data_IF_398838325653
#
_entry.id   IF_398838325653
#
_cell.length_a   1.000
_cell.length_b   1.000
_cell.length_c   1.000
_cell.angle_alpha   90.00
_cell.angle_beta   90.00
_cell.angle_gamma   90.00
#
_symmetry.space_group_name_H-M   'P 1'
#
loop_
_entity.id
_entity.type
_entity.pdbx_description
1 polymer ?
#
# COMPACT_ATOMS: atom_id res chain seq x y z
N UNK A 1 -20.60 -31.90 -4.19
CA UNK A 1 -19.20 -32.44 -2.91
C UNK A 1 -18.15 -32.09 -3.62
N UNK A 2 -18.34 -33.10 -4.66
CA UNK A 2 -16.68 -33.12 -5.66
C UNK A 2 -15.91 -31.52 -5.66
N UNK A 3 -16.62 -30.35 -6.57
CA UNK A 3 -15.90 -29.23 -6.59
C UNK A 3 -16.08 -28.69 -5.41
N UNK A 4 -16.58 -28.68 -4.17
CA UNK A 4 -16.10 -28.12 -3.24
C UNK A 4 -14.43 -28.96 -2.68
N UNK A 5 -14.91 -29.99 -2.34
CA UNK A 5 -13.32 -30.62 -2.25
C UNK A 5 -12.32 -30.39 -3.03
N UNK A 6 -12.31 -30.47 -4.27
CA UNK A 6 -11.74 -29.78 -5.69
C UNK A 6 -11.27 -28.42 -5.25
N UNK A 7 -11.79 -27.19 -4.80
CA UNK A 7 -11.46 -26.21 -4.46
C UNK A 7 -10.45 -26.60 -3.19
N UNK A 8 -10.78 -26.68 -1.98
CA UNK A 8 -10.28 -26.94 -0.94
C UNK A 8 -8.56 -27.58 -1.22
N UNK A 9 -8.55 -28.46 -1.71
CA UNK A 9 -7.94 -29.02 -2.18
C UNK A 9 -6.48 -28.44 -3.07
N UNK A 10 -6.78 -27.33 -3.89
CA UNK A 10 -6.93 -26.79 -4.47
C UNK A 10 -5.53 -25.55 -4.06
N UNK A 11 -6.67 -24.97 -3.07
CA UNK A 11 -6.05 -23.79 -1.94
C UNK A 11 -4.80 -24.82 -0.85
N UNK A 12 -5.12 -25.86 -0.24
CA UNK A 12 -3.95 -26.28 0.08
C UNK A 12 -2.70 -26.47 -0.52
N UNK A 13 -2.70 -26.63 -1.80
CA UNK A 13 -1.79 -27.44 -2.78
C UNK A 13 -1.21 -25.64 -2.94
N UNK A 14 -1.72 -24.34 -3.36
CA UNK A 14 -0.62 -22.98 -3.04
C UNK A 14 -0.21 -22.62 -1.95
N UNK A 15 -1.23 -22.90 -0.80
CA UNK A 15 -0.47 -22.48 0.68
C UNK A 15 0.87 -23.47 0.86
N UNK A 16 0.96 -24.52 0.40
CA UNK A 16 1.96 -25.05 0.39
C UNK A 16 3.24 -24.88 -0.31
N UNK A 17 3.23 -24.61 -1.11
CA UNK A 17 3.86 -23.30 -2.59
C UNK A 17 4.44 -22.29 -1.88
N UNK A 18 3.47 -21.77 -1.58
CA UNK A 18 3.78 -20.04 -0.85
C UNK A 18 4.37 -20.43 0.52
N UNK A 19 3.69 -21.15 0.90
CA UNK A 19 4.93 -21.54 2.37
C UNK A 19 6.47 -21.70 2.03
N UNK A 20 6.67 -22.73 1.14
CA UNK A 20 8.25 -22.98 0.92
C UNK A 20 8.62 -21.92 -0.18
N UNK A 21 8.38 -20.83 -0.60
CA UNK A 21 8.44 -19.86 -1.43
C UNK A 21 9.09 -18.67 -0.14
N UNK A 22 8.07 -18.92 0.46
CA UNK A 22 8.14 -17.42 1.62
C UNK A 22 9.32 -17.79 2.51
N UNK A 23 9.91 -18.75 3.32
CA UNK A 23 10.41 -19.67 3.71
C UNK A 23 11.99 -19.76 3.23
N UNK A 24 11.66 -19.99 1.58
CA UNK A 24 13.88 -19.66 1.03
C UNK A 24 13.72 -18.33 1.29
N UNK A 25 13.25 -17.26 0.48
CA UNK A 25 13.06 -15.90 0.34
C UNK A 25 13.15 -15.19 1.39
N UNK A 26 12.78 -15.81 2.63
CA UNK A 26 12.80 -15.21 4.46
C UNK A 26 14.55 -15.83 5.07
N UNK A 27 14.59 -16.65 4.22
CA UNK A 27 16.13 -17.40 4.84
C UNK A 27 17.38 -16.52 4.23
N UNK A 28 17.27 -16.29 2.84
CA UNK A 28 18.10 -15.30 1.99
C UNK A 28 18.13 -14.44 2.53
N UNK A 29 17.18 -13.17 2.52
CA UNK A 29 17.02 -11.93 3.11
C UNK A 29 17.46 -11.75 4.50
N UNK A 30 17.11 -13.09 5.22
CA UNK A 30 18.22 -12.48 6.65
C UNK A 30 19.41 -13.00 6.60
N UNK A 31 19.95 -14.10 6.14
CA UNK A 31 20.81 -13.49 5.78
C UNK A 31 22.04 -12.95 5.07
N UNK A 32 21.45 -12.27 4.06
CA UNK A 32 21.99 -11.17 3.31
C UNK A 32 21.68 -9.78 4.40
N UNK A 33 20.68 -9.97 5.39
CA UNK A 33 20.84 -9.11 6.70
C UNK A 33 22.14 -9.37 7.74
N UNK A 34 21.95 -10.38 7.87
CA UNK A 34 23.32 -11.28 8.63
C UNK A 34 24.45 -10.66 8.82
N UNK A 35 24.97 -10.42 6.97
CA UNK A 35 26.35 -10.81 6.14
C UNK A 35 26.40 -9.42 6.02
N UNK A 36 25.68 -8.35 6.15
CA UNK A 36 25.86 -6.89 5.58
C UNK A 36 25.61 -5.80 6.43
N UNK A 37 26.27 -5.18 6.29
CA UNK A 37 26.00 -4.02 7.25
C UNK A 37 24.16 -2.88 6.91
N UNK A 38 23.74 -3.69 6.19
CA UNK A 38 22.47 -3.25 5.45
C UNK A 38 21.43 -2.94 6.71
N UNK A 39 21.05 -1.92 7.29
CA UNK A 39 20.27 -1.15 7.95
C UNK A 39 18.73 -1.86 8.22
N UNK A 40 18.12 -3.05 9.27
CA UNK A 40 17.08 -3.15 8.76
C UNK A 40 15.76 -2.44 9.61
N UNK A 41 14.82 -1.94 9.06
CA UNK A 41 13.96 -0.84 9.78
C UNK A 41 13.18 -2.37 10.78
N UNK A 42 12.99 -3.05 10.23
CA UNK A 42 12.53 -4.00 11.63
C UNK A 42 13.11 -4.37 12.64
N UNK A 43 14.35 -4.72 12.41
CA UNK A 43 15.63 -5.02 13.38
C UNK A 43 15.95 -3.59 13.93
N UNK A 44 16.05 -2.41 13.72
CA UNK A 44 16.63 -1.38 14.34
C UNK A 44 15.44 -0.47 15.26
N UNK A 45 14.52 -0.27 14.39
CA UNK A 45 13.88 0.92 14.56
C UNK A 45 12.62 0.70 15.42
N UNK A 46 11.72 -0.64 14.74
CA UNK A 46 10.65 -1.42 15.19
C UNK A 46 11.00 -2.14 16.38
N UNK A 47 11.85 -2.80 16.43
CA UNK A 47 12.26 -3.58 17.65
C UNK A 47 12.92 -2.83 18.79
N UNK A 48 12.95 -1.26 18.62
CA UNK A 48 13.57 -0.27 19.73
C UNK A 48 11.99 0.01 20.43
N UNK A 49 11.50 0.43 19.54
CA UNK A 49 9.79 0.81 19.28
C UNK A 49 8.60 0.02 20.31
N UNK A 50 9.22 -1.28 20.49
CA UNK A 50 8.59 -2.68 21.11
C UNK A 50 9.06 -2.22 22.16
N UNK A 51 10.29 -2.49 22.33
CA UNK A 51 11.01 -2.47 23.79
C UNK A 51 10.55 -1.15 24.90
N UNK A 52 10.77 0.05 24.10
CA UNK A 52 9.67 1.20 24.70
C UNK A 52 8.37 1.04 25.38
N UNK A 53 7.37 0.25 24.51
CA UNK A 53 5.84 0.29 24.74
C UNK A 53 6.23 -1.09 25.41
N UNK A 54 7.49 -2.10 25.69
CA UNK A 54 7.11 -3.07 26.57
C UNK A 54 7.56 -2.95 28.32
N UNK A 55 8.59 -1.57 28.54
CA UNK A 55 8.66 -0.48 29.09
C UNK A 55 7.57 0.24 29.69
N UNK A 56 6.64 0.04 29.17
CA UNK A 56 5.68 1.39 29.41
C UNK A 56 5.58 2.22 28.87
N UNK A 57 6.38 2.85 28.13
CA UNK A 57 6.79 3.78 27.57
C UNK A 57 5.52 4.32 26.38
N UNK A 58 5.07 5.42 26.41
CA UNK A 58 3.36 5.81 25.38
C UNK A 58 3.92 6.74 24.21
N UNK A 59 3.59 5.37 22.89
CA UNK A 59 3.97 6.62 21.75
C UNK A 59 3.70 7.82 21.88
N UNK A 60 4.37 8.60 20.76
CA UNK A 60 4.29 10.13 21.21
C UNK A 60 4.13 11.01 22.26
N UNK A 61 3.88 10.02 23.37
CA UNK A 61 4.15 11.24 24.78
C UNK A 61 5.77 10.91 25.21
N UNK A 62 5.99 9.77 25.56
CA UNK A 62 7.28 9.29 25.43
C UNK A 62 8.53 9.26 24.89
N UNK A 63 8.36 8.79 23.61
CA UNK A 63 9.20 8.71 22.24
C UNK A 63 8.31 9.24 21.24
N UNK A 64 8.84 9.49 20.35
CA UNK A 64 8.84 9.93 18.90
C UNK A 64 8.24 8.44 17.90
N UNK A 65 7.03 8.85 17.63
CA UNK A 65 6.54 7.97 16.47
C UNK A 65 5.68 8.52 15.29
N UNK A 66 6.22 7.86 13.96
CA UNK A 66 5.65 8.79 12.90
C UNK A 66 4.44 7.68 12.33
N UNK A 67 3.99 6.67 12.87
CA UNK A 67 2.90 6.20 12.33
C UNK A 67 1.60 6.26 13.47
N UNK A 68 0.59 5.93 12.59
CA UNK A 68 -0.84 5.69 13.44
C UNK A 68 -0.67 4.74 14.33
N UNK A 69 -1.97 5.27 15.37
CA UNK A 69 -2.33 4.35 16.62
C UNK A 69 -1.77 2.75 16.45
N UNK A 70 -2.92 1.65 15.07
CA UNK A 70 -2.49 0.51 15.48
C UNK A 70 -1.29 0.00 14.52
N UNK A 71 -0.47 0.64 14.14
CA UNK A 71 0.49 0.37 13.97
C UNK A 71 1.43 -0.10 14.61
N UNK A 72 1.22 0.55 16.01
CA UNK A 72 2.01 0.38 17.19
C UNK A 72 1.81 -0.92 17.53
N UNK A 73 0.74 -1.89 17.62
CA UNK A 73 -0.03 -2.81 17.65
C UNK A 73 0.62 -3.92 17.10
N UNK A 74 1.14 -3.55 15.95
CA UNK A 74 1.74 -4.58 14.68
C UNK A 74 3.23 -4.73 14.82
N UNK A 75 3.90 -3.23 15.56
CA UNK A 75 5.32 -3.27 15.75
C UNK A 75 5.70 -4.13 17.62
N UNK A 76 4.00 -3.87 18.35
CA UNK A 76 4.58 -4.60 19.77
C UNK A 76 4.49 -6.31 19.41
N UNK A 77 3.86 -6.67 19.27
CA UNK A 77 3.25 -8.24 18.81
C UNK A 77 4.76 -9.07 18.91
N UNK A 78 5.43 -9.00 17.83
CA UNK A 78 6.90 -8.85 17.88
C UNK A 78 7.72 -9.35 19.28
N UNK A 79 7.38 -8.19 19.90
CA UNK A 79 8.31 -7.99 20.83
C UNK A 79 8.09 -8.35 21.78
N UNK A 80 6.62 -9.13 22.23
CA UNK A 80 6.22 -9.78 23.07
C UNK A 80 6.90 -11.50 22.88
N UNK A 81 7.27 -12.20 22.02
CA UNK A 81 7.72 -13.12 21.61
C UNK A 81 9.25 -13.20 21.35
N UNK A 82 10.39 -12.29 21.63
CA UNK A 82 11.45 -11.78 21.40
C UNK A 82 11.99 -11.73 22.54
N UNK A 83 13.40 -12.03 22.28
CA UNK A 83 14.99 -11.22 23.46
C UNK A 83 15.96 -10.83 23.19
N UNK A 84 15.79 -10.37 21.59
CA UNK A 84 17.23 -10.54 20.60
C UNK A 84 16.73 -9.47 19.46
N UNK A 85 17.62 -7.99 18.77
CA UNK A 85 16.73 -7.77 17.55
C UNK A 85 16.56 -9.29 16.28
N UNK A 86 17.62 -10.22 16.39
CA UNK A 86 17.05 -11.09 15.68
C UNK A 86 16.28 -11.91 15.51
N UNK A 87 15.66 -12.55 17.48
CA UNK A 87 14.23 -13.54 17.38
C UNK A 87 12.72 -12.24 16.96
N UNK A 88 13.57 -10.94 17.10
CA UNK A 88 11.70 -10.24 16.72
C UNK A 88 11.97 -10.16 15.40
N UNK A 89 12.84 -9.92 14.66
CA UNK A 89 12.99 -10.01 13.15
C UNK A 89 12.27 -11.15 12.67
N UNK A 90 12.37 -12.38 13.33
CA UNK A 90 11.90 -14.05 13.08
C UNK A 90 10.39 -13.52 13.30
N UNK A 91 10.23 -13.50 14.11
CA UNK A 91 8.66 -13.11 15.35
C UNK A 91 7.84 -12.16 14.20
N UNK A 92 8.35 -10.85 13.84
CA UNK A 92 7.58 -9.99 12.85
C UNK A 92 7.46 -11.03 11.25
N UNK A 93 8.77 -11.68 10.75
CA UNK A 93 8.43 -12.17 9.84
C UNK A 93 7.21 -13.34 9.51
N UNK A 94 7.20 -14.10 11.14
CA UNK A 94 6.38 -15.03 11.13
C UNK A 94 4.58 -14.33 11.26
N UNK A 95 4.73 -13.04 11.52
CA UNK A 95 3.28 -11.87 11.42
C UNK A 95 2.98 -11.76 10.12
N UNK A 96 4.33 -11.31 9.52
CA UNK A 96 3.97 -10.91 7.85
C UNK A 96 3.53 -11.95 7.31
N UNK A 97 4.06 -13.54 7.34
CA UNK A 97 3.58 -14.58 6.33
C UNK A 97 2.11 -14.97 6.78
N UNK A 98 1.99 -14.60 8.30
CA UNK A 98 0.53 -15.16 8.59
C UNK A 98 -0.72 -13.67 8.00
N UNK A 99 -0.40 -12.46 7.08
CA UNK A 99 -0.82 -11.36 6.85
C UNK A 99 -1.02 -11.95 5.34
N UNK A 100 0.35 -12.48 4.90
CA UNK A 100 -0.36 -12.76 3.34
C UNK A 100 -0.55 -13.48 2.95
N UNK A 101 -0.61 -15.10 3.47
CA UNK A 101 -1.56 -16.13 3.64
C UNK A 101 -2.64 -15.81 3.77
N UNK A 102 -3.42 -15.21 4.77
CA UNK A 102 -4.65 -14.65 4.80
C UNK A 102 -5.10 -13.69 3.28
N UNK A 103 -4.33 -12.88 2.70
CA UNK A 103 -4.12 -12.30 1.69
C UNK A 103 -3.99 -13.54 0.33
N UNK A 104 -3.73 -14.01 0.27
CA UNK A 104 -3.67 -15.41 -0.85
C UNK A 104 -4.70 -16.25 -0.75
N UNK A 105 -5.40 -16.35 0.84
CA UNK A 105 -6.93 -17.25 0.82
C UNK A 105 -7.92 -16.27 0.04
N UNK A 106 -7.86 -14.93 -0.14
CA UNK A 106 -8.83 -13.70 -0.14
C UNK A 106 -8.38 -13.69 -1.64
N UNK A 107 -7.57 -13.98 -2.71
CA UNK A 107 -7.15 -13.66 -3.71
C UNK A 107 -7.76 -15.24 -4.27
N UNK A 108 -7.09 -16.45 -4.01
CA UNK A 108 -8.38 -17.78 -4.35
C UNK A 108 -9.84 -17.20 -4.03
N UNK A 109 -10.14 -17.07 -2.90
CA UNK A 109 -11.85 -17.29 -2.73
C UNK A 109 -12.45 -16.14 -3.85
N UNK A 110 -11.56 -15.04 -3.97
CA UNK A 110 -12.35 -13.57 -4.96
C UNK A 110 -12.26 -14.54 -6.17
N UNK A 111 -11.27 -14.90 -6.77
CA UNK A 111 -10.89 -15.50 -8.28
C UNK A 111 -11.94 -16.88 -8.47
N UNK A 112 -12.15 -17.53 -7.56
CA UNK A 112 -13.11 -18.40 -7.18
C UNK A 112 -14.41 -17.86 -7.80
N UNK A 113 -15.13 -17.24 -8.02
CA UNK A 113 -16.18 -16.04 -8.38
C UNK A 113 -16.28 -15.79 -9.58
N UNK A 114 -15.03 -15.50 -10.45
CA UNK A 114 -14.91 -15.50 -11.29
C UNK A 114 -14.53 -16.59 -12.86
N UNK A 115 -13.39 -17.33 -12.05
CA UNK A 115 -12.83 -18.14 -12.85
C UNK A 115 -12.75 -19.75 -12.45
N UNK A 116 -12.89 -20.67 -13.36
CA UNK A 116 -12.42 -22.04 -12.15
C UNK A 116 -11.66 -22.58 -11.95
N UNK A 117 -10.38 -21.62 -12.49
CA UNK A 117 -8.41 -22.05 -12.09
C UNK A 117 -8.19 -20.72 -11.46
N UNK A 118 -8.48 -20.61 -10.46
CA UNK A 118 -8.11 -19.35 -9.26
C UNK A 118 -6.44 -19.27 -9.30
N UNK A 119 -5.78 -20.57 -9.27
CA UNK A 119 -3.85 -21.10 -9.27
C UNK A 119 -3.51 -19.71 -9.81
N UNK A 120 -3.69 -19.79 -10.93
CA UNK A 120 -2.73 -18.25 -11.78
C UNK A 120 -3.06 -16.90 -11.03
N UNK A 121 -4.02 -16.62 -10.67
CA UNK A 121 -4.11 -15.44 -9.67
C UNK A 121 -3.51 -15.39 -8.87
N UNK A 122 -3.40 -17.04 -8.10
CA UNK A 122 -2.39 -16.65 -6.38
C UNK A 122 -0.96 -16.59 -6.96
N UNK A 123 -0.30 -17.55 -8.08
CA UNK A 123 0.85 -17.35 -8.53
C UNK A 123 1.02 -15.57 -8.47
N UNK A 124 0.34 -14.80 -9.65
CA UNK A 124 0.65 -13.57 -9.72
C UNK A 124 0.74 -12.91 -8.31
N UNK A 125 0.00 -13.43 -7.13
CA UNK A 125 0.07 -12.76 -5.81
C UNK A 125 1.33 -12.76 -5.22
N UNK A 126 1.67 -14.19 -5.35
CA UNK A 126 3.11 -14.77 -4.71
C UNK A 126 3.98 -13.86 -5.33
N UNK A 127 4.35 -14.23 -6.65
CA UNK A 127 5.29 -13.18 -7.95
C UNK A 127 5.34 -11.75 -7.31
N UNK A 128 4.36 -10.78 -7.21
CA UNK A 128 4.19 -9.44 -7.00
C UNK A 128 4.91 -9.43 -5.42
N UNK A 129 4.57 -10.20 -4.55
CA UNK A 129 4.69 -10.33 -3.39
C UNK A 129 6.37 -10.45 -3.03
N UNK A 130 7.10 -11.50 -3.88
CA UNK A 130 7.84 -12.23 -3.66
C UNK A 130 9.61 -11.59 -5.01
N UNK A 131 8.79 -10.43 -5.53
CA UNK A 131 9.39 -9.76 -6.05
C UNK A 131 9.94 -8.13 -5.39
N UNK A 132 9.40 -7.87 -4.17
CA UNK A 132 8.62 -6.95 -3.22
C UNK A 132 9.40 -7.05 -2.11
N UNK A 133 9.84 -8.54 -1.95
CA UNK A 133 9.92 -8.96 -0.75
C UNK A 133 11.13 -8.39 0.84
N UNK A 134 11.93 -7.63 -0.21
CA UNK A 134 13.05 -7.06 0.74
C UNK A 134 11.89 -5.93 1.40
N UNK A 135 10.95 -5.04 1.33
CA UNK A 135 10.57 -4.37 1.41
C UNK A 135 9.29 -4.87 2.56
N UNK A 136 8.68 -6.39 2.05
CA UNK A 136 7.91 -7.18 2.37
C UNK A 136 7.91 -7.20 3.90
N UNK A 137 9.12 -7.89 4.15
CA UNK A 137 9.60 -8.44 5.54
C UNK A 137 10.20 -7.25 6.53
N UNK A 138 10.83 -6.17 5.55
CA UNK A 138 11.23 -5.05 6.79
C UNK A 138 10.35 -4.04 6.72
N UNK A 139 9.17 -4.10 6.14
CA UNK A 139 8.14 -2.97 6.32
C UNK A 139 6.88 -3.17 6.58
N UNK A 140 6.16 -2.82 7.93
CA UNK A 140 4.94 -2.95 8.21
C UNK A 140 3.61 -2.92 7.14
N UNK A 141 4.23 -2.42 5.79
CA UNK A 141 2.84 -1.75 4.77
C UNK A 141 2.21 -2.78 4.19
N UNK A 142 2.36 -3.90 4.55
CA UNK A 142 1.99 -5.24 4.35
C UNK A 142 0.65 -5.67 4.95
N UNK A 143 0.53 -5.39 6.96
CA UNK A 143 -0.17 -5.17 7.12
C UNK A 143 -1.68 -4.67 6.83
N UNK A 144 -1.92 -2.94 6.18
CA UNK A 144 -3.06 -2.58 5.74
C UNK A 144 -2.81 -2.75 4.27
N UNK A 145 -2.08 -3.28 3.43
CA UNK A 145 -2.03 -4.05 2.01
C UNK A 145 -2.88 -5.09 2.20
N UNK A 146 -2.82 -6.13 3.01
CA UNK A 146 -4.11 -7.27 3.42
C UNK A 146 -5.06 -6.77 3.95
N UNK A 147 -5.08 -6.44 4.41
CA UNK A 147 -6.61 -5.78 5.19
C UNK A 147 -7.05 -4.66 3.94
N UNK A 148 -6.55 -3.90 3.21
CA UNK A 148 -7.48 -3.74 2.27
C UNK A 148 -7.97 -4.79 1.30
N UNK A 149 -6.91 -5.68 0.61
CA UNK A 149 -7.61 -7.40 0.26
C UNK A 149 -8.67 -7.74 0.82
N UNK A 150 -8.33 -7.78 1.97
CA UNK A 150 -9.38 -8.93 2.89
C UNK A 150 -10.84 -7.65 2.69
N UNK A 151 -10.68 -6.30 2.60
CA UNK A 151 -12.07 -5.73 2.59
C UNK A 151 -12.80 -5.51 0.89
N UNK A 152 -11.80 -5.71 0.11
CA UNK A 152 -12.25 -6.23 -1.41
C UNK A 152 -12.43 -7.36 -1.44
N UNK A 153 -12.27 -8.74 -0.78
CA UNK A 153 -12.72 -9.75 -0.29
C UNK A 153 -14.25 -9.44 0.26
N UNK A 154 -14.41 -9.02 1.13
CA UNK A 154 -15.87 -8.67 1.90
C UNK A 154 -16.94 -7.62 0.80
N UNK A 155 -16.25 -7.04 0.48
CA UNK A 155 -17.23 -6.95 -0.42
C UNK A 155 -17.75 -7.34 -1.26
N UNK A 156 -16.62 -8.03 -2.17
CA UNK A 156 -17.21 -9.34 -3.17
C UNK A 156 -18.02 -10.24 -2.59
N UNK A 157 -18.44 -10.33 -1.71
CA UNK A 157 -18.71 -11.35 -0.73
C UNK A 157 -20.18 -10.69 0.21
N UNK A 158 -20.48 -9.43 -0.19
CA UNK A 158 -21.60 -8.67 0.19
C UNK A 158 -21.77 -8.36 2.30
N UNK A 159 -20.35 -8.75 2.51
CA UNK A 159 -20.03 -8.71 4.08
C UNK A 159 -19.89 -7.50 4.71
N UNK A 160 -20.41 -6.50 3.87
CA UNK A 160 -20.29 -4.95 4.09
C UNK A 160 -19.42 -4.97 5.60
N UNK A 161 -20.26 -4.80 6.91
CA UNK A 161 -20.15 -4.40 7.59
C UNK A 161 -18.31 -5.23 8.11
N UNK A 162 -17.79 -6.29 7.64
CA UNK A 162 -16.59 -6.51 7.79
C UNK A 162 -15.61 -5.92 7.20
N UNK A 163 -15.98 -5.37 5.50
CA UNK A 163 -15.43 -4.65 4.75
C UNK A 163 -14.74 -2.62 5.47
N UNK A 164 -16.23 -2.37 6.41
CA UNK A 164 -15.68 -0.98 6.73
C UNK A 164 -14.99 -1.70 8.28
N UNK A 165 -14.89 -2.73 9.22
CA UNK A 165 -13.74 -3.00 9.64
C UNK A 165 -12.90 -2.97 9.61
N UNK A 166 -12.43 -3.62 8.31
CA UNK A 166 -10.96 -3.89 7.37
C UNK A 166 -10.26 -2.63 6.84
N UNK A 167 -11.41 -1.73 6.05
CA UNK A 167 -10.99 -0.71 6.04
C UNK A 167 -10.51 0.43 7.23
N UNK A 168 -11.17 0.22 7.94
CA UNK A 168 -11.07 1.34 9.58
C UNK A 168 -9.79 0.60 10.24
N UNK A 169 -9.41 -0.60 10.44
CA UNK A 169 -8.35 -0.96 11.01
C UNK A 169 -6.98 -1.10 9.94
N UNK A 170 -7.22 -0.88 8.68
CA UNK A 170 -6.53 -0.43 7.78
C UNK A 170 -5.72 1.08 7.84
N UNK A 171 -6.95 1.95 7.79
CA UNK A 171 -7.02 3.04 8.20
C UNK A 171 -6.05 3.27 9.39
N UNK A 172 -6.84 2.76 10.45
CA UNK A 172 -5.48 3.19 11.94
C UNK A 172 -4.21 2.37 12.10
N UNK A 173 -4.37 1.54 10.87
CA UNK A 173 -2.60 1.20 10.56
C UNK A 173 -1.73 2.14 9.74
N UNK A 174 -2.11 2.17 8.34
CA UNK A 174 -1.47 3.55 7.54
C UNK A 174 -3.08 4.20 6.80
N UNK A 175 -2.47 5.67 6.81
CA UNK A 175 -3.98 6.46 7.03
C UNK A 175 -4.36 5.80 5.34
N UNK A 176 -3.67 5.48 3.90
CA UNK A 176 -4.74 5.17 2.96
C UNK A 176 -5.58 4.69 2.22
N UNK A 177 -5.81 3.70 3.37
CA UNK A 177 -7.05 2.54 3.41
C UNK A 177 -8.59 3.49 3.77
N UNK A 178 -8.29 4.53 3.80
CA UNK A 178 -9.27 5.67 4.34
C UNK A 178 -9.82 6.01 2.95
N UNK A 179 -9.05 6.34 1.63
CA UNK A 179 -9.71 6.81 0.93
C UNK A 179 -10.88 5.48 0.05
N UNK A 180 -10.60 4.25 0.50
CA UNK A 180 -11.30 3.52 0.24
C UNK A 180 -13.24 3.72 0.76
N UNK A 181 -13.03 3.99 1.94
CA UNK A 181 -14.57 4.47 2.47
C UNK A 181 -15.09 5.56 1.62
N UNK A 182 -15.02 6.53 1.31
CA UNK A 182 -15.66 7.34 -0.13
C UNK A 182 -16.42 6.51 -1.36
N UNK A 183 -15.56 5.83 -1.33
CA UNK A 183 -15.60 4.82 -2.62
C UNK A 183 -16.57 3.67 -2.70
N UNK A 184 -16.59 3.24 -1.45
CA UNK A 184 -18.18 2.18 -0.98
C UNK A 184 -18.90 3.39 -0.11
N UNK A 185 -18.80 4.21 0.13
CA UNK A 185 -20.11 5.12 0.36
C UNK A 185 -20.79 5.36 -0.58
N UNK A 186 -19.84 6.29 -1.44
CA UNK A 186 -20.42 6.98 -3.21
C UNK A 186 -21.38 5.30 -3.75
N UNK A 187 -20.61 3.74 -3.84
CA UNK A 187 -21.25 2.87 -4.15
C UNK A 187 -22.57 2.53 -3.62
N UNK A 188 -22.73 2.52 -2.58
CA UNK A 188 -23.88 2.17 -1.83
C UNK A 188 -24.91 3.55 -1.53
N UNK A 189 -24.31 4.46 -1.64
CA UNK A 189 -25.50 5.61 -1.47
C UNK A 189 -25.52 5.66 -3.32
N UNK A 190 -25.25 5.40 -4.50
CA UNK A 190 -25.79 5.62 -5.44
C UNK A 190 -26.38 4.20 -6.23
N UNK A 191 -26.72 3.50 -5.19
CA UNK A 191 -27.38 1.86 -5.52
C UNK A 191 -28.62 2.04 -4.02
N UNK A 192 -28.93 3.16 -3.72
CA UNK A 192 -29.90 3.37 -2.96
C UNK A 192 -29.65 2.48 -1.12
N UNK A 193 -28.44 1.82 -0.75
CA UNK A 193 -28.25 1.48 0.12
C UNK A 193 -27.37 2.63 1.04
N UNK A 194 -28.20 3.49 1.00
CA UNK A 194 -27.73 4.57 2.32
C UNK A 194 -27.31 4.04 3.72
N UNK A 195 -28.06 3.46 4.45
CA UNK A 195 -28.12 3.00 6.31
C UNK A 195 -27.10 1.99 5.77
N UNK A 196 -26.56 1.40 5.05
CA UNK A 196 -25.65 0.28 4.96
C UNK A 196 -24.16 1.24 5.04
N UNK A 197 -24.12 2.32 4.41
CA UNK A 197 -22.98 3.15 4.14
C UNK A 197 -22.99 4.23 5.61
N UNK A 198 -24.32 4.41 6.33
CA UNK A 198 -24.02 4.84 7.69
C UNK A 198 -24.07 4.24 8.62
N UNK A 199 -24.07 2.94 8.55
CA UNK A 199 -23.58 1.92 9.53
C UNK A 199 -22.12 1.75 9.60
N UNK A 200 -21.92 1.39 8.28
CA UNK A 200 -20.50 1.78 8.01
C UNK A 200 -19.05 3.19 8.49
N UNK A 201 -20.06 4.41 8.12
CA UNK A 201 -19.51 5.41 8.99
C UNK A 201 -19.42 5.13 9.90
N UNK A 202 -20.28 5.03 10.59
CA UNK A 202 -20.43 4.24 13.00
C UNK A 202 -19.48 3.19 12.90
N UNK A 203 -18.95 2.13 12.33
CA UNK A 203 -18.33 1.72 12.62
C UNK A 203 -16.78 1.79 12.32
N UNK A 204 -16.59 2.72 11.00
CA UNK A 204 -15.11 3.42 10.58
C UNK A 204 -14.99 4.16 12.04
N UNK A 205 -15.94 5.53 12.88
CA UNK A 205 -15.59 6.16 14.14
C UNK A 205 -15.53 5.26 15.04
N UNK A 206 -16.07 4.21 15.46
CA UNK A 206 -15.98 3.22 16.51
C UNK A 206 -14.53 2.90 16.56
N UNK A 207 -14.15 2.61 15.50
CA UNK A 207 -12.73 1.57 15.33
C UNK A 207 -11.90 2.73 15.51
N UNK A 208 -11.73 4.18 15.19
CA UNK A 208 -11.30 4.92 15.17
C UNK A 208 -11.26 5.19 16.76
N UNK A 209 -12.33 5.45 17.23
CA UNK A 209 -11.98 5.73 18.81
C UNK A 209 -11.70 4.65 19.88
N UNK A 210 -11.59 3.43 19.22
CA UNK A 210 -10.99 2.46 20.38
C UNK A 210 -9.53 2.80 20.29
N UNK A 211 -9.03 2.88 18.77
CA UNK A 211 -8.09 2.81 18.60
C UNK A 211 -6.94 4.01 19.27
N UNK A 212 -7.56 5.35 19.09
CA UNK A 212 -7.25 6.35 19.75
C UNK A 212 -7.57 6.66 21.21
N UNK A 213 -8.15 6.00 22.24
CA UNK A 213 -8.36 6.00 23.48
C UNK A 213 -7.19 5.86 24.16
N UNK A 214 -6.70 4.92 23.94
CA UNK A 214 -5.32 5.04 24.88
C UNK A 214 -4.68 6.03 24.65
N UNK A 215 -4.18 6.36 23.51
CA UNK A 215 -3.38 8.06 23.55
C UNK A 215 -4.04 9.44 24.06
N UNK A 216 -5.33 9.25 23.98
CA UNK A 216 -6.47 10.33 24.51
C UNK A 216 -6.29 10.62 25.61
N UNK A 217 -6.30 9.51 26.22
CA UNK A 217 -5.82 9.41 28.00
C UNK A 217 -4.58 9.21 28.60
N UNK A 218 -3.32 8.81 27.58
CA UNK A 218 -1.90 9.14 28.13
C UNK A 218 -1.76 10.76 27.85
N UNK A 219 -1.93 11.04 26.66
CA UNK A 219 -1.54 12.71 26.75
C UNK A 219 -2.74 13.35 25.71
N UNK A 220 -3.55 14.10 25.78
CA UNK A 220 -4.22 14.15 24.67
C UNK A 220 -3.22 15.35 23.81
N UNK A 221 -2.73 15.79 24.19
CA UNK A 221 -1.89 16.72 23.55
C UNK A 221 -0.79 16.57 22.51
N UNK A 222 -0.91 15.17 22.42
CA UNK A 222 0.23 14.27 21.44
C UNK A 222 -0.32 13.39 21.19
N UNK A 223 -1.60 13.20 20.77
CA UNK A 223 -2.11 12.08 20.27
C UNK A 223 -2.05 12.02 18.66
N UNK A 224 -2.18 13.18 18.10
CA UNK A 224 -1.71 13.53 16.36
C UNK A 224 -0.56 13.99 16.35
N UNK A 225 0.85 13.55 16.92
CA UNK A 225 2.04 13.57 16.35
C UNK A 225 2.27 13.20 15.48
N UNK A 226 2.09 12.04 14.75
CA UNK A 226 2.26 11.74 14.05
C UNK A 226 1.78 12.14 12.53
N UNK A 227 0.57 13.17 12.88
CA UNK A 227 0.15 13.87 11.59
C UNK A 227 1.28 14.84 11.13
N UNK A 228 1.60 15.72 12.31
CA UNK A 228 2.58 16.50 12.98
C UNK A 228 3.75 16.74 11.63
N UNK A 229 3.92 15.08 11.96
CA UNK A 229 5.81 14.58 11.50
C UNK A 229 5.27 14.60 9.92
N UNK A 230 4.39 13.88 9.29
CA UNK A 230 4.22 14.36 8.08
C UNK A 230 3.82 14.87 6.83
N UNK A 231 3.16 16.09 7.81
CA UNK A 231 2.94 18.12 7.48
C UNK A 231 4.20 18.52 7.43
N UNK A 232 5.57 18.74 8.35
CA UNK A 232 6.54 19.52 8.84
C UNK A 232 7.40 18.49 8.11
N UNK A 233 7.36 16.91 6.98
CA UNK A 233 8.50 16.40 6.61
C UNK A 233 8.56 17.49 5.27
N UNK A 234 9.93 17.32 4.75
CA UNK A 234 10.26 17.42 2.89
C UNK A 234 9.55 16.79 1.93
N UNK A 235 9.74 17.49 0.32
CA UNK A 235 9.17 16.98 -0.58
C UNK A 235 10.80 15.60 -0.68
N UNK A 236 10.10 14.29 -0.93
CA UNK A 236 10.88 12.95 -0.68
C UNK A 236 11.69 13.08 -2.16
N UNK A 237 12.81 12.23 -2.49
CA UNK A 237 13.45 12.52 -3.73
C UNK A 237 12.38 11.13 -4.87
N UNK A 238 11.99 10.83 -4.45
CA UNK A 238 11.06 9.57 -5.27
C UNK A 238 9.59 10.47 -5.74
N UNK A 239 9.07 11.07 -4.67
CA UNK A 239 8.18 11.82 -5.31
C UNK A 239 7.71 12.38 -7.26
N UNK A 240 6.05 12.66 -7.50
CA UNK A 240 6.64 12.70 -9.25
C UNK A 240 7.09 13.92 -9.28
N UNK A 241 6.82 14.76 -8.54
CA UNK A 241 7.10 16.51 -8.43
C UNK A 241 8.84 16.39 -8.36
N UNK A 242 9.47 15.88 -7.10
CA UNK A 242 10.75 15.80 -7.11
C UNK A 242 11.38 15.22 -8.22
N UNK A 243 11.08 14.26 -9.18
CA UNK A 243 11.87 13.79 -10.24
C UNK A 243 11.64 14.39 -11.58
N UNK A 244 11.09 15.72 -11.49
CA UNK A 244 11.19 16.60 -12.69
C UNK A 244 11.73 17.45 -12.00
N UNK A 245 11.90 17.78 -10.68
CA UNK A 245 12.86 19.36 -10.13
C UNK A 245 13.79 19.11 -10.43
N UNK A 246 14.60 17.77 -9.63
CA UNK A 246 15.61 17.04 -9.20
C UNK A 246 16.41 17.05 -10.68
N UNK A 247 15.68 17.19 -12.04
CA UNK A 247 16.33 17.36 -13.35
C UNK A 247 16.48 19.10 -13.72
N UNK A 248 15.42 19.77 -13.36
CA UNK A 248 15.90 21.17 -13.83
C UNK A 248 17.25 21.47 -12.72
N UNK A 249 17.22 21.12 -11.37
CA UNK A 249 18.08 21.29 -10.39
C UNK A 249 20.10 20.85 -11.35
N UNK A 250 19.70 19.78 -11.82
CA UNK A 250 20.84 19.27 -12.50
C UNK A 250 21.17 20.05 -13.88
N UNK A 251 20.70 20.86 -14.64
CA UNK A 251 20.64 21.56 -15.31
C UNK A 251 20.82 23.38 -14.72
N UNK A 252 20.80 22.95 -13.63
CA UNK A 252 21.23 24.63 -12.87
C UNK A 252 19.94 25.45 -13.46
N UNK A 253 19.04 25.21 -13.69
CA UNK A 253 17.47 25.73 -13.97
C UNK A 253 17.20 26.66 -12.93
N UNK A 254 17.07 26.09 -11.32
CA UNK A 254 16.45 26.31 -10.40
C UNK A 254 17.67 25.83 -8.78
N UNK A 255 17.75 26.27 -8.11
CA UNK A 255 18.59 25.61 -6.76
C UNK A 255 18.10 24.84 -6.24
N UNK A 256 18.20 23.68 -6.24
CA UNK A 256 18.00 22.71 -5.11
C UNK A 256 18.91 22.60 -3.81
N UNK A 257 18.55 21.82 -2.65
CA UNK A 257 19.40 21.85 -2.01
C UNK A 257 18.99 19.99 -1.94
N UNK A 258 19.65 18.97 -0.82
CA UNK A 258 19.63 18.11 -0.46
C UNK A 258 19.63 17.59 1.42
N UNK A 259 18.69 16.97 1.81
CA UNK A 259 18.76 16.64 2.93
C UNK A 259 18.22 15.68 3.50
N UNK A 260 18.90 14.28 4.29
CA UNK A 260 18.33 13.20 5.12
C UNK A 260 17.72 13.73 6.62
N UNK A 261 16.54 13.29 6.48
CA UNK A 261 15.71 13.87 7.30
C UNK A 261 14.24 13.03 7.60
N UNK A 262 13.58 13.23 8.70
CA UNK A 262 12.29 12.23 8.84
C UNK A 262 12.29 11.11 7.87
N UNK A 263 13.41 10.13 8.29
CA UNK A 263 14.06 8.77 7.58
C UNK A 263 14.15 8.35 6.55
N UNK A 264 14.00 10.10 5.76
CA UNK A 264 14.32 10.00 4.21
C UNK A 264 15.18 10.99 3.39
N UNK A 265 15.63 10.38 2.22
CA UNK A 265 15.87 11.62 1.38
C UNK A 265 15.11 12.62 1.02
N UNK A 266 15.37 13.86 0.99
CA UNK A 266 14.41 14.88 0.92
C UNK A 266 15.23 15.88 -0.09
N UNK A 267 13.93 16.51 -0.91
CA UNK A 267 14.64 17.63 -1.68
C UNK A 267 14.12 19.13 -0.73
N UNK A 268 15.06 20.44 -0.67
CA UNK A 268 14.17 21.93 -0.61
C UNK A 268 14.63 22.54 -1.25
N UNK A 269 14.30 23.90 -1.16
CA UNK A 269 14.33 24.94 -2.04
C UNK A 269 13.69 25.52 -2.12
N UNK A 270 13.53 26.66 -2.79
CA UNK A 270 12.13 28.14 -2.47
C UNK A 270 11.21 27.13 -3.88
N UNK A 271 11.62 26.60 -4.91
CA UNK A 271 10.60 26.10 -5.69
C UNK A 271 10.10 24.69 -4.88
N UNK A 272 11.18 23.68 -4.65
CA UNK A 272 10.28 22.44 -3.80
C UNK A 272 9.71 23.16 -2.90
N UNK A 273 9.75 23.96 -2.31
CA UNK A 273 8.47 24.14 -0.96
C UNK A 273 7.27 25.09 -1.43
N UNK A 274 7.27 25.78 -2.62
CA UNK A 274 6.07 26.18 -3.19
C UNK A 274 5.58 24.96 -3.54
N UNK A 275 6.13 23.85 -4.41
CA UNK A 275 5.43 23.22 -5.24
C UNK A 275 4.81 22.32 -4.04
N UNK A 276 5.46 21.72 -3.14
CA UNK A 276 5.16 20.99 -1.77
C UNK A 276 3.99 21.49 -1.33
N UNK A 277 3.78 22.73 -1.19
CA UNK A 277 2.95 23.53 -0.85
C UNK A 277 1.72 23.80 -1.29
N UNK A 278 1.28 23.10 -2.44
CA UNK A 278 0.15 23.55 -3.37
C UNK A 278 0.04 21.81 -3.75
N UNK A 279 0.75 20.87 -3.27
CA UNK A 279 0.75 19.38 -3.53
C UNK A 279 -1.04 18.70 -2.76
N UNK A 280 -0.93 19.33 -1.59
CA UNK A 280 -2.08 19.12 -1.07
C UNK A 280 -3.19 19.26 -1.49
N UNK A 281 -3.05 20.39 -1.63
CA UNK A 281 -4.76 21.20 -2.58
C UNK A 281 -5.02 20.05 -3.86
N UNK A 282 -3.87 20.10 -4.54
CA UNK A 282 -3.72 19.20 -6.10
C UNK A 282 -4.47 17.77 -5.97
N UNK A 283 -3.85 17.16 -5.27
CA UNK A 283 -4.05 15.76 -4.40
C UNK A 283 -5.41 15.25 -3.99
N UNK A 284 -5.97 16.74 -3.44
CA UNK A 284 -7.58 16.52 -2.60
C UNK A 284 -8.91 16.77 -3.50
N UNK A 285 -7.79 17.76 -4.47
CA UNK A 285 -8.83 17.99 -5.77
C UNK A 285 -9.01 16.68 -6.99
N UNK A 286 -7.60 16.09 -7.12
CA UNK A 286 -7.96 15.09 -7.76
C UNK A 286 -8.84 14.16 -7.38
N UNK A 287 -8.35 13.69 -5.99
CA UNK A 287 -9.29 12.70 -5.51
C UNK A 287 -10.98 12.94 -5.68
N UNK A 288 -11.17 14.25 -5.11
CA UNK A 288 -12.60 14.83 -5.76
C UNK A 288 -12.77 14.42 -6.64
N UNK A 289 -12.63 15.04 -7.59
CA UNK A 289 -12.83 14.93 -8.64
C UNK A 289 -12.64 13.26 -10.00
N UNK A 290 -12.07 12.21 -8.89
CA UNK A 290 -12.05 11.00 -9.27
C UNK A 290 -13.38 10.60 -8.57
N UNK A 291 -13.72 10.71 -7.29
CA UNK A 291 -15.00 10.28 -6.53
C UNK A 291 -16.28 10.94 -7.00
N UNK A 292 -15.90 12.02 -7.69
CA UNK A 292 -17.04 12.57 -9.04
C UNK A 292 -17.64 11.54 -10.33
N UNK A 293 -16.05 11.35 -10.19
CA UNK A 293 -16.35 10.91 -12.04
C UNK A 293 -16.81 9.09 -11.82
N UNK A 294 -16.62 8.45 -10.64
CA UNK A 294 -17.15 6.98 -10.08
C UNK A 294 -18.50 7.42 -9.65
N UNK A 295 -19.03 7.99 -8.89
CA UNK A 295 -20.09 8.72 -8.71
C UNK A 295 -21.31 8.58 -9.64
N UNK A 296 -20.83 9.18 -10.85
CA UNK A 296 -21.50 9.36 -12.01
C UNK A 296 -21.92 8.01 -12.80
N UNK A 297 -20.71 7.53 -12.68
CA UNK A 297 -20.88 6.31 -13.91
C UNK A 297 -21.67 4.82 -12.51
N UNK A 298 -21.46 4.94 -11.37
CA UNK A 298 -22.12 3.75 -10.82
C UNK A 298 -23.57 4.12 -10.50
N UNK A 299 -24.20 5.59 -10.63
CA UNK A 299 -25.85 5.75 -10.86
C UNK A 299 -26.82 5.64 -11.47
N UNK A 300 -26.05 4.51 -12.63
CA UNK A 300 -27.04 4.32 -13.90
C UNK A 300 -26.48 2.44 -14.32
N UNK A 301 -26.08 1.74 -13.72
CA UNK A 301 -25.70 0.40 -13.71
C UNK A 301 -26.27 -0.65 -13.25
N UNK A 302 -26.64 -1.67 -14.32
CA UNK A 302 -27.12 -2.82 -14.32
C UNK A 302 -26.15 -4.08 -14.39
N UNK A 303 -24.85 -3.91 -14.27
CA UNK A 303 -23.90 -4.99 -14.89
C UNK A 303 -23.12 -4.78 -13.48
N UNK A 304 -22.59 -6.13 -12.91
CA UNK A 304 -21.20 -5.71 -11.66
C UNK A 304 -20.35 -4.55 -11.52
N UNK A 305 -20.20 -4.37 -10.48
CA UNK A 305 -20.12 -3.03 -10.29
C UNK A 305 -18.40 -3.27 -9.55
N UNK A 306 -18.03 -4.49 -9.24
CA UNK A 306 -16.54 -4.93 -8.52
C UNK A 306 -15.85 -4.30 -9.20
N UNK A 307 -15.29 -4.80 -10.67
CA UNK A 307 -14.26 -4.36 -11.20
C UNK A 307 -13.93 -2.65 -10.93
N UNK A 308 -15.40 -1.65 -11.10
CA UNK A 308 -15.11 -0.76 -11.31
C UNK A 308 -14.90 0.03 -9.96
N UNK A 309 -15.54 -0.48 -8.89
CA UNK A 309 -15.03 -0.28 -7.61
C UNK A 309 -13.44 -0.55 -7.21
N UNK A 310 -13.17 -1.66 -7.56
CA UNK A 310 -11.31 -1.85 -7.45
C UNK A 310 -11.04 -1.13 -7.95
N UNK A 311 -11.54 -0.32 -9.35
CA UNK A 311 -10.28 0.39 -9.99
C UNK A 311 -10.38 2.09 -9.03
N UNK A 312 -11.90 2.11 -8.91
CA UNK A 312 -11.59 3.51 -8.44
C UNK A 312 -10.83 3.75 -6.65
N UNK A 313 -11.29 2.81 -6.23
CA UNK A 313 -10.34 2.43 -5.19
C UNK A 313 -8.84 2.55 -5.43
N UNK A 314 -8.11 1.34 -6.33
CA UNK A 314 -6.53 1.59 -7.14
C UNK A 314 -6.35 3.23 -7.47
N UNK A 315 -7.42 3.96 -8.00
CA UNK A 315 -6.94 5.30 -8.51
C UNK A 315 -6.79 6.54 -7.49
N UNK A 316 -7.38 6.17 -6.33
CA UNK A 316 -7.37 7.51 -5.07
C UNK A 316 -6.44 6.43 -4.63
N UNK A 317 -6.07 5.54 -4.27
CA UNK A 317 -4.81 5.49 -3.58
C UNK A 317 -3.77 5.86 -4.68
N UNK A 318 -3.40 5.45 -6.26
CA UNK A 318 -2.64 6.00 -6.72
C UNK A 318 -2.49 7.24 -6.82
N UNK A 319 -3.29 8.39 -6.85
CA UNK A 319 -3.44 10.05 -6.80
C UNK A 319 -3.04 10.17 -5.20
N UNK A 320 -3.39 9.20 -4.16
CA UNK A 320 -2.40 9.94 -3.09
C UNK A 320 -1.06 9.12 -2.73
N UNK A 321 -0.58 8.95 -3.49
CA UNK A 321 0.62 8.51 -3.75
C UNK A 321 1.51 9.46 -5.13
N UNK A 322 0.72 9.39 -5.75
CA UNK A 322 1.46 9.87 -7.50
C UNK A 322 1.84 11.78 -6.99
N UNK A 323 0.04 12.53 -6.32
CA UNK A 323 0.56 13.97 -6.40
C UNK A 323 0.41 14.22 -4.90
N UNK A 324 1.19 13.81 -3.86
CA UNK A 324 1.76 13.68 -2.51
C UNK A 324 3.22 14.43 -2.46
N UNK A 325 4.02 14.58 -1.87
CA UNK A 325 5.20 15.24 -1.67
C UNK A 325 6.11 14.11 -1.34
N UNK A 326 5.72 13.07 -0.77
CA UNK A 326 6.00 11.54 -0.48
C UNK A 326 6.00 10.78 -1.36
N UNK A 327 6.84 9.82 -1.89
CA UNK A 327 6.56 8.56 -2.51
C UNK A 327 7.48 7.53 -2.45
N UNK A 328 7.43 7.12 -1.01
CA UNK A 328 8.36 6.00 -0.45
C UNK A 328 8.17 4.73 -1.63
N UNK A 329 9.65 3.85 -1.62
CA UNK A 329 9.15 2.83 -2.55
C UNK A 329 8.45 2.10 -2.22
N UNK A 330 8.29 1.16 -1.03
CA UNK A 330 7.61 0.49 -0.49
C UNK A 330 5.74 0.73 -0.74
N UNK A 331 5.59 1.92 -0.46
CA UNK A 331 4.31 2.18 -1.63
C UNK A 331 3.59 1.42 -2.61
N UNK A 332 4.43 1.34 -3.76
CA UNK A 332 4.41 -0.11 -5.12
C UNK A 332 3.28 -1.13 -4.06
N UNK A 333 3.91 -1.18 -2.69
CA UNK A 333 3.20 -2.51 -2.35
C UNK A 333 1.68 -2.42 -2.01
N UNK A 334 1.25 -1.01 -1.88
CA UNK A 334 -0.08 -0.53 -1.92
C UNK A 334 -1.02 -1.24 -3.01
N UNK A 335 -0.60 -1.39 -4.12
CA UNK A 335 -1.30 -1.32 -5.37
C UNK A 335 -1.62 -3.23 -5.70
N UNK A 336 -0.78 -4.09 -5.24
CA UNK A 336 -0.86 -5.32 -5.17
C UNK A 336 -1.93 -6.03 -5.15
N UNK A 337 -3.05 -5.89 -3.85
CA UNK A 337 -4.03 -5.77 -4.10
C UNK A 337 -5.33 -6.07 -4.98
N UNK A 338 -4.86 -4.72 -5.64
CA UNK A 338 -5.76 -4.16 -6.34
C UNK A 338 -5.60 -4.80 -8.23
N UNK A 339 -4.13 -4.52 -8.47
CA UNK A 339 -3.55 -4.97 -9.80
C UNK A 339 -4.12 -6.70 -9.75
N UNK A 340 -3.70 -7.02 -9.26
CA UNK A 340 -4.14 -8.56 -8.78
C UNK A 340 -5.40 -8.93 -8.94
N UNK A 341 -6.30 -8.23 -8.43
CA UNK A 341 -7.58 -8.74 -8.69
C UNK A 341 -8.05 -7.93 -9.98
N UNK A 342 -7.73 -6.98 -10.70
CA UNK A 342 -7.90 -6.22 -11.27
C UNK A 342 -7.64 -7.24 -12.45
N UNK A 343 -6.66 -8.15 -12.72
CA UNK A 343 -6.30 -8.69 -14.14
C UNK A 343 -6.97 -10.18 -15.03
N UNK A 344 -8.43 -10.49 -13.30
CA UNK A 344 -9.47 -10.94 -13.77
C UNK A 344 -10.22 -10.32 -14.87
N UNK A 345 -10.38 -9.26 -14.92
CA UNK A 345 -11.12 -8.37 -15.66
C UNK A 345 -10.54 -7.39 -16.90
N UNK A 346 -9.00 -7.80 -16.91
CA UNK A 346 -8.32 -7.23 -18.67
C UNK A 346 -9.01 -8.07 -19.50
N UNK A 347 -8.88 -7.93 -20.62
CA UNK A 347 -8.64 -8.14 -21.71
C UNK A 347 -7.42 -9.28 -22.05
N UNK A 348 -7.45 -9.95 -22.81
CA UNK A 348 -6.11 -11.26 -22.40
C UNK A 348 -5.36 -11.01 -23.35
N UNK A 349 -5.04 -9.49 -24.26
CA UNK A 349 -3.73 -8.99 -24.85
C UNK A 349 -3.87 -7.90 -23.56
N UNK A 350 -4.26 -7.08 -22.80
CA UNK A 350 -3.72 -6.14 -21.59
C UNK A 350 -3.25 -7.10 -20.32
N UNK A 351 -3.74 -8.75 -20.36
CA UNK A 351 -3.39 -9.11 -18.79
C UNK A 351 -1.72 -9.28 -19.30
N UNK A 352 -1.00 -9.70 -20.20
CA UNK A 352 0.20 -10.21 -20.18
C UNK A 352 1.08 -8.32 -20.27
N UNK A 353 0.73 -7.55 -21.21
CA UNK A 353 0.85 -6.09 -20.66
C UNK A 353 0.89 -5.57 -19.33
N UNK A 354 0.01 -5.38 -18.62
CA UNK A 354 -0.52 -5.35 -17.18
C UNK A 354 0.81 -5.94 -16.63
N UNK A 355 0.95 -7.42 -16.72
CA UNK A 355 2.20 -7.84 -15.84
C UNK A 355 3.56 -7.26 -16.11
N UNK A 356 3.55 -7.11 -17.48
CA UNK A 356 5.22 -6.72 -17.80
C UNK A 356 5.12 -5.16 -17.35
N UNK A 357 4.54 -4.54 -17.14
CA UNK A 357 4.31 -2.78 -16.90
C UNK A 357 4.55 -2.85 -15.54
N UNK A 358 4.22 -3.73 -14.49
CA UNK A 358 4.06 -3.73 -13.55
C UNK A 358 5.64 -4.33 -13.06
N UNK A 359 6.01 -5.37 -13.59
CA UNK A 359 7.97 -5.88 -13.54
C UNK A 359 8.62 -4.99 -13.64
N UNK A 360 8.51 -4.32 -14.76
CA UNK A 360 9.00 -3.14 -15.10
C UNK A 360 9.62 -2.17 -13.70
N UNK A 361 8.22 -2.10 -13.78
CA UNK A 361 8.20 -0.92 -12.66
C UNK A 361 8.78 -0.94 -11.38
N UNK A 362 8.45 -2.39 -11.05
CA UNK A 362 8.75 -3.46 -9.88
C UNK A 362 10.83 -3.34 -10.03
N UNK A 363 11.25 -3.57 -11.33
CA UNK A 363 12.52 -3.78 -11.38
C UNK A 363 13.26 -2.39 -11.29
N UNK A 364 12.45 -1.45 -11.94
CA UNK A 364 12.87 0.23 -11.43
C UNK A 364 13.08 0.45 -10.05
N UNK A 365 12.05 0.18 -9.69
CA UNK A 365 12.09 0.33 -7.98
C UNK A 365 13.64 -0.15 -7.26
N UNK A 366 13.37 -1.44 -7.26
CA UNK A 366 14.66 -2.29 -7.15
C UNK A 366 15.78 -1.49 -7.56
N UNK A 367 16.03 -1.24 -8.98
CA UNK A 367 16.94 -0.53 -9.19
C UNK A 367 17.97 0.94 -8.91
N UNK A 368 16.72 1.64 -8.29
CA UNK A 368 16.14 2.75 -7.52
C UNK A 368 17.10 2.68 -6.57
N UNK A 369 16.96 1.78 -5.26
CA UNK A 369 16.95 1.05 -4.26
C UNK A 369 18.91 1.43 -4.19
N UNK A 370 18.84 0.30 -5.71
CA UNK A 370 20.74 -0.20 -5.36
C UNK A 370 21.22 1.58 -5.95
N UNK A 371 20.79 1.94 -6.85
CA UNK A 371 21.65 3.05 -7.25
C UNK A 371 21.54 4.24 -6.49
N UNK A 372 20.61 4.62 -6.09
CA UNK A 372 20.30 5.81 -5.04
C UNK A 372 20.46 5.74 -3.58
N UNK A 373 20.45 4.97 -3.28
CA UNK A 373 19.90 4.65 -1.60
C UNK A 373 21.59 3.89 -1.50
N UNK A 374 22.00 3.03 -2.45
CA UNK A 374 22.97 2.37 -1.64
C UNK A 374 24.91 2.49 -2.38
N UNK A 375 24.35 2.85 -3.85
CA UNK A 375 25.46 3.84 -4.27
C UNK A 375 26.11 5.05 -4.14
N UNK A 376 25.16 5.71 -3.90
CA UNK A 376 25.23 7.24 -3.77
C UNK A 376 25.33 7.73 -2.44
N UNK A 377 24.15 7.07 -1.89
CA UNK A 377 24.18 7.44 -0.28
C UNK A 377 23.14 8.50 -0.28
N UNK A 378 22.76 8.73 1.44
CA UNK A 378 21.69 9.27 2.07
C UNK A 378 22.04 10.51 2.40
N UNK A 379 21.22 11.29 1.73
CA UNK A 379 21.33 13.23 1.66
C UNK A 379 22.32 13.58 0.69
N UNK A 380 22.44 12.90 -0.16
CA UNK A 380 23.58 12.95 -1.19
C UNK A 380 22.77 13.71 -2.43
N UNK A 381 22.96 14.72 -3.39
CA UNK A 381 22.34 14.79 -4.93
C UNK A 381 23.10 13.66 -5.68
N UNK A 382 21.49 13.53 -6.40
CA UNK A 382 21.63 12.35 -7.33
C UNK A 382 22.26 12.62 -8.53
N UNK A 383 22.46 11.83 -8.73
CA UNK A 383 23.21 11.65 -10.40
C UNK A 383 22.34 11.55 -11.40
N UNK A 384 22.49 12.19 -12.72
CA UNK A 384 21.78 12.25 -13.68
C UNK A 384 20.97 10.70 -14.02
N UNK A 385 21.44 9.54 -14.27
CA UNK A 385 21.73 8.20 -14.59
C UNK A 385 19.96 7.57 -13.08
N UNK A 386 20.34 8.10 -11.77
CA UNK A 386 19.42 7.90 -10.54
C UNK A 386 18.32 9.13 -10.57
N UNK A 387 18.16 10.28 -11.46
CA UNK A 387 17.29 11.24 -11.79
C UNK A 387 16.13 10.75 -13.13
N UNK A 388 16.91 9.39 -13.64
CA UNK A 388 16.46 9.49 -14.84
C UNK A 388 15.51 8.13 -14.86
N UNK A 389 16.27 7.23 -14.18
CA UNK A 389 15.48 5.84 -13.37
C UNK A 389 13.76 6.33 -12.65
N UNK A 390 14.47 7.52 -11.59
CA UNK A 390 12.98 7.92 -11.18
C UNK A 390 12.25 8.40 -12.45
N UNK A 391 12.12 9.19 -13.08
CA UNK A 391 11.35 9.87 -14.11
C UNK A 391 10.65 8.73 -15.02
N UNK A 392 11.59 7.32 -15.29
CA UNK A 392 10.92 6.53 -16.20
C UNK A 392 10.12 6.05 -15.21
N UNK A 393 10.54 5.73 -14.15
CA UNK A 393 9.47 5.13 -12.81
C UNK A 393 8.42 5.54 -12.49
N UNK A 394 8.51 6.76 -12.42
CA UNK A 394 6.97 7.83 -12.30
C UNK A 394 6.37 7.58 -13.66
N UNK A 395 7.41 8.14 -14.89
CA UNK A 395 6.01 8.19 -15.97
C UNK A 395 5.23 6.81 -15.74
N UNK A 396 5.70 5.69 -15.84
CA UNK A 396 5.00 4.24 -15.51
C UNK A 396 4.08 4.25 -15.10
N UNK A 397 4.21 5.00 -13.60
CA UNK A 397 3.47 5.03 -12.93
C UNK A 397 1.78 5.72 -12.78
N UNK A 398 2.35 7.40 -13.41
CA UNK A 398 1.43 7.90 -14.11
C UNK A 398 0.45 7.08 -14.67
N UNK A 399 1.31 6.73 -16.39
CA UNK A 399 0.78 5.67 -17.03
C UNK A 399 -0.58 4.92 -16.25
N UNK A 400 0.05 4.22 -15.98
CA UNK A 400 -1.14 3.05 -15.04
C UNK A 400 -1.75 4.05 -14.40
N UNK A 401 -1.80 4.84 -13.90
CA UNK A 401 -2.80 5.79 -13.35
C UNK A 401 -4.24 6.42 -14.42
N UNK A 402 -3.31 6.82 -15.42
CA UNK A 402 -4.54 7.11 -16.31
C UNK A 402 -4.97 5.79 -17.20
N UNK A 403 -4.66 4.53 -17.14
CA UNK A 403 -5.67 3.07 -17.55
C UNK A 403 -6.31 3.27 -16.68
N UNK A 404 -6.00 2.84 -14.60
CA UNK A 404 -7.12 3.12 -14.32
C UNK A 404 -8.23 4.15 -14.16
N UNK A 405 -8.13 5.29 -14.42
CA UNK A 405 -8.61 6.04 -14.27
C UNK A 405 -9.97 5.87 -15.82
N UNK A 406 -8.86 5.36 -16.86
CA UNK A 406 -10.08 4.99 -17.77
C UNK A 406 -11.16 4.14 -17.88
N UNK A 407 -10.23 3.00 -17.00
CA UNK A 407 -11.20 1.85 -16.45
C UNK A 407 -12.24 1.84 -15.77
N UNK A 408 -12.14 3.57 -15.20
CA UNK A 408 -13.21 3.95 -14.26
C UNK A 408 -14.28 4.64 -15.12
N UNK A 409 -14.02 5.34 -16.11
CA UNK A 409 -14.90 5.94 -17.16
C UNK A 409 -15.74 5.53 -18.50
N UNK A 410 -15.06 4.07 -18.86
CA UNK A 410 -15.03 3.52 -19.86
C UNK A 410 -15.52 2.30 -19.77
N UNK A 411 -16.98 1.97 -19.75
CA UNK A 411 -17.03 0.33 -19.46
C UNK A 411 -16.80 -0.69 -20.71
N UNK A 412 -15.96 -0.08 -21.60
CA UNK A 412 -16.31 -0.91 -22.94
C UNK A 412 -15.03 -1.76 -23.20
N UNK A 413 -13.73 -1.60 -22.64
CA UNK A 413 -12.30 -1.81 -22.86
C UNK A 413 -12.03 -3.17 -22.69
N UNK A 414 -12.78 -3.58 -21.69
CA UNK A 414 -12.29 -4.60 -20.54
C UNK A 414 -13.37 -5.88 -19.96
N UNK A 415 -14.36 -5.68 -20.58
CA UNK A 415 -14.51 -6.67 -20.30
C UNK A 415 -14.72 -8.15 -21.09
N UNK A 416 -13.77 -9.06 -20.67
CA UNK A 416 -14.20 -10.21 -21.47
C UNK A 416 -15.50 -10.95 -21.20
N UNK A 417 -16.27 -10.71 -23.07
CA UNK A 417 -17.55 -11.44 -22.82
C UNK A 417 -17.07 -12.54 -22.67
N UNK A 418 -17.69 -13.22 -21.29
CA UNK A 418 -17.45 -14.41 -21.16
C UNK A 418 -18.53 -15.28 -21.76
N UNK A 419 -18.37 -15.83 -23.06
CA UNK A 419 -19.09 -16.49 -23.75
C UNK A 419 -19.37 -17.43 -22.69
N UNK A 420 -20.65 -17.39 -22.55
CA UNK A 420 -21.88 -18.91 -21.28
C UNK A 420 -21.30 -20.36 -22.12
#
# INVERSE_FOLDING_TARGET
>A
MGLFTDMEEGLKCEIKKFTLIFAIAAAIIYTAFALTPVPSEVGSLYYKYAGYMLDFQMPYSDFAAEYPPLAMLWILIPGLFSFSELTYQIAFGVEVYLFLLAGLVCVYRIAGTYIEEPKRLCDLYIVLCIVMFDFIIDRYDIFPMVMCLVALYFVRTERLSLAWVMIALGTMTKLYPALMAPVLIIYLCMNGRKMEALKGVGICVLIGCITMLPFLIADPGTMLMFLTYHMDRGMQIESVASSVLMLLGYFDIIDIGYIFNYGSDNIYGAVPDAVAGCMLYLMAASIAATYVAYGSKVRNSDKDMFPRFNAACLAVIMLFMLVNKVLSPQYIIWMIPFVTVMVLHLESEWKMRSVIVMGVMIGLTQLNMIFNYVIVGLGEPLTLPGILILIVRNGILVFILVKVIQMILKPGDLIAEHEV
#
